data_IF_703346509554
#
_entry.id   IF_703346509554
#
_cell.length_a   1.000
_cell.length_b   1.000
_cell.length_c   1.000
_cell.angle_alpha   90.00
_cell.angle_beta   90.00
_cell.angle_gamma   90.00
#
_symmetry.space_group_name_H-M   'P 1'
#
loop_
_entity.id
_entity.type
_entity.pdbx_description
1 polymer ?
#
# COMPACT_ATOMS: atom_id res chain seq x y z
N UNK A 1 -5.15 11.12 -11.11
CA UNK A 1 -4.90 12.27 -10.87
C UNK A 1 -5.67 12.42 -9.55
N UNK A 2 -4.86 12.82 -8.37
CA UNK A 2 -5.14 13.50 -7.37
C UNK A 2 -6.06 14.93 -7.22
N UNK A 3 -7.42 15.40 -7.55
CA UNK A 3 -7.25 16.90 -7.25
C UNK A 3 -7.63 16.83 -5.81
N UNK A 4 -6.88 18.00 -5.55
CA UNK A 4 -7.24 18.27 -4.34
C UNK A 4 -8.12 20.01 -4.55
N UNK A 5 -9.36 19.58 -3.51
CA UNK A 5 -10.24 21.01 -4.20
C UNK A 5 -10.27 21.47 -2.29
N UNK A 6 -10.00 23.00 -2.30
CA UNK A 6 -10.02 23.45 -0.94
C UNK A 6 -11.48 23.89 -1.26
N UNK A 7 -12.29 23.70 -0.17
CA UNK A 7 -13.95 24.35 0.00
C UNK A 7 -13.73 25.65 -0.22
N UNK A 8 -15.19 26.65 -0.59
CA UNK A 8 -15.27 27.64 -0.46
C UNK A 8 -15.39 28.42 0.98
N UNK A 9 -16.00 27.94 1.43
CA UNK A 9 -16.09 28.02 2.89
C UNK A 9 -14.87 28.19 3.47
N UNK A 10 -13.81 26.91 3.75
CA UNK A 10 -12.43 26.82 4.15
C UNK A 10 -11.54 27.75 3.27
N UNK A 11 -11.81 28.31 1.91
CA UNK A 11 -10.70 29.18 1.68
C UNK A 11 -11.52 30.41 2.19
N UNK A 12 -12.44 30.44 2.44
CA UNK A 12 -12.99 32.35 3.19
C UNK A 12 -12.81 32.25 4.65
N UNK A 13 -12.25 30.47 4.90
CA UNK A 13 -12.20 31.10 6.42
C UNK A 13 -10.62 30.82 6.90
N UNK A 14 -9.54 31.16 5.44
CA UNK A 14 -8.41 31.89 5.36
C UNK A 14 -7.60 30.43 5.03
N UNK A 15 -8.00 28.75 4.53
CA UNK A 15 -7.29 28.31 4.75
C UNK A 15 -6.38 28.30 3.39
N UNK A 16 -5.39 27.81 3.25
CA UNK A 16 -4.39 28.63 1.90
C UNK A 16 -3.22 26.62 1.53
N UNK A 17 -3.38 26.78 0.18
CA UNK A 17 -2.12 25.81 -0.31
C UNK A 17 -1.35 25.42 1.04
N UNK A 18 -0.96 26.15 1.55
CA UNK A 18 0.11 25.93 2.57
C UNK A 18 0.25 25.01 3.69
N UNK A 19 -1.20 25.25 4.23
CA UNK A 19 -1.97 24.10 5.04
C UNK A 19 -2.26 23.20 4.89
N UNK A 20 -2.42 22.86 3.58
CA UNK A 20 -1.50 21.45 2.80
C UNK A 20 -0.31 20.73 3.18
N UNK A 21 0.55 21.27 3.60
CA UNK A 21 1.95 20.91 4.18
C UNK A 21 1.96 20.63 5.64
N UNK A 22 1.33 21.76 6.41
CA UNK A 22 0.92 21.15 7.57
C UNK A 22 -0.10 20.18 8.11
N UNK A 23 -0.93 20.12 7.17
CA UNK A 23 -1.57 17.94 7.16
C UNK A 23 -1.09 17.26 6.45
N UNK A 24 -0.27 17.53 5.70
CA UNK A 24 0.58 16.28 5.33
C UNK A 24 1.71 15.75 5.75
N UNK A 25 2.62 17.03 7.03
CA UNK A 25 3.50 16.74 7.91
C UNK A 25 3.36 15.90 9.37
N UNK A 26 1.30 16.58 9.53
CA UNK A 26 0.94 15.92 10.67
C UNK A 26 0.85 14.36 10.78
N UNK A 27 0.01 14.16 9.36
CA UNK A 27 -0.19 12.64 9.01
C UNK A 27 1.37 11.53 8.74
N UNK A 28 2.11 12.44 8.06
CA UNK A 28 3.69 11.32 7.69
C UNK A 28 4.13 11.55 9.62
N UNK A 29 3.99 12.54 10.32
CA UNK A 29 4.52 12.14 11.71
C UNK A 29 3.42 11.27 12.55
N UNK A 30 2.45 11.19 12.14
CA UNK A 30 1.56 10.21 13.21
C UNK A 30 1.96 8.64 12.46
N UNK A 31 2.19 8.35 11.13
CA UNK A 31 2.07 6.90 10.72
C UNK A 31 3.56 6.67 10.40
N UNK A 32 4.87 7.66 10.50
CA UNK A 32 6.37 7.89 10.30
C UNK A 32 7.28 8.44 11.18
N UNK A 33 6.92 8.44 12.68
CA UNK A 33 7.57 9.71 13.25
C UNK A 33 9.15 9.65 13.50
N UNK A 34 9.65 7.98 13.01
CA UNK A 34 11.15 8.36 13.29
C UNK A 34 11.98 8.77 11.89
N UNK A 35 10.94 9.26 10.95
CA UNK A 35 11.48 9.69 9.71
C UNK A 35 10.79 11.16 9.14
N UNK A 36 9.89 11.68 10.25
CA UNK A 36 8.96 12.67 9.59
C UNK A 36 10.24 14.47 9.04
N UNK A 37 11.09 14.08 10.17
CA UNK A 37 12.37 15.34 10.12
C UNK A 37 13.15 14.67 8.87
N UNK A 38 13.39 13.64 7.99
CA UNK A 38 14.06 13.32 7.16
C UNK A 38 13.02 13.57 5.67
N UNK A 39 11.94 13.71 5.77
CA UNK A 39 11.06 14.02 4.41
C UNK A 39 10.71 15.50 3.99
N UNK A 40 10.98 15.30 2.79
CA UNK A 40 10.47 17.10 1.97
C UNK A 40 9.43 16.27 1.41
N UNK A 41 8.24 16.89 1.37
CA UNK A 41 7.14 17.06 0.62
C UNK A 41 6.81 18.30 -0.56
N UNK A 42 7.45 18.07 -1.57
CA UNK A 42 6.86 19.37 -2.81
C UNK A 42 5.60 18.67 -3.58
N UNK A 43 4.68 19.86 -3.22
CA UNK A 43 3.60 19.66 -4.15
C UNK A 43 3.39 20.42 -5.13
N UNK A 44 3.42 19.47 -6.60
CA UNK A 44 3.17 20.36 -7.51
C UNK A 44 1.65 20.53 -8.08
N UNK A 45 1.36 21.61 -8.20
CA UNK A 45 -0.28 22.41 -8.96
C UNK A 45 -0.12 22.74 -9.90
N UNK A 46 1.23 23.05 -11.23
CA UNK A 46 0.89 23.12 -12.90
C UNK A 46 0.48 21.59 -13.01
N UNK A 47 -0.25 21.59 -14.16
CA UNK A 47 -0.46 20.35 -14.88
C UNK A 47 0.63 19.73 -15.80
N UNK A 48 1.46 20.96 -16.45
CA UNK A 48 2.35 20.84 -17.02
C UNK A 48 3.45 20.62 -16.61
N UNK A 49 3.96 20.92 -15.29
CA UNK A 49 5.47 20.72 -14.44
C UNK A 49 4.86 18.92 -13.59
N UNK A 50 3.58 18.61 -13.45
CA UNK A 50 3.31 17.31 -12.85
C UNK A 50 3.25 16.25 -13.90
N UNK A 51 3.15 17.13 -15.13
CA UNK A 51 3.42 15.82 -16.33
C UNK A 51 5.12 15.50 -16.20
N UNK A 52 5.74 16.64 -16.36
CA UNK A 52 6.87 16.46 -16.52
C UNK A 52 7.85 15.77 -15.22
N UNK A 53 7.60 16.09 -13.87
CA UNK A 53 8.22 15.24 -12.73
C UNK A 53 7.68 13.75 -12.96
N UNK A 54 6.17 13.82 -13.42
CA UNK A 54 5.65 12.13 -13.90
C UNK A 54 6.65 11.29 -14.55
N UNK A 55 7.04 12.05 -15.70
CA UNK A 55 7.69 11.29 -16.63
C UNK A 55 9.23 11.36 -16.69
N UNK A 56 9.97 12.26 -16.38
CA UNK A 56 11.38 12.65 -15.98
C UNK A 56 12.37 11.94 -14.41
N UNK A 57 11.23 11.99 -13.60
CA UNK A 57 11.41 11.50 -12.49
C UNK A 57 10.57 10.45 -11.43
N UNK A 58 9.99 10.54 -11.52
CA UNK A 58 8.76 9.78 -10.93
C UNK A 58 8.98 8.01 -11.87
N UNK A 59 8.79 7.97 -13.19
CA UNK A 59 8.59 6.83 -13.71
C UNK A 59 10.20 5.89 -13.58
N UNK A 60 10.86 7.10 -14.00
CA UNK A 60 12.33 6.38 -14.01
C UNK A 60 12.76 5.65 -12.21
N UNK A 61 12.07 6.36 -11.61
CA UNK A 61 12.52 5.85 -10.11
C UNK A 61 12.05 4.28 -9.74
N UNK A 62 10.34 4.55 -10.28
CA UNK A 62 9.92 3.30 -9.78
C UNK A 62 10.61 2.42 -10.90
N UNK A 63 10.78 2.33 -11.79
CA UNK A 63 11.61 1.09 -13.20
C UNK A 63 12.36 0.71 -12.79
N UNK A 64 13.83 1.61 -11.89
CA UNK A 64 14.60 1.46 -11.48
C UNK A 64 14.38 0.10 -9.88
N UNK A 65 13.17 0.39 -8.99
CA UNK A 65 12.90 0.03 -8.29
C UNK A 65 12.53 -1.64 -8.19
N UNK A 66 11.67 -1.33 -9.81
CA UNK A 66 11.16 -2.94 -10.46
C UNK A 66 12.04 -3.77 -11.07
N UNK A 67 13.01 -3.33 -11.39
CA UNK A 67 14.13 -3.94 -11.90
C UNK A 67 14.69 -4.62 -10.71
N UNK A 68 15.63 -4.26 -9.54
CA UNK A 68 15.33 -5.06 -8.20
C UNK A 68 14.42 -5.83 -7.90
N UNK A 69 13.13 -5.54 -8.04
CA UNK A 69 12.41 -6.67 -7.53
C UNK A 69 11.93 -7.97 -8.58
N UNK A 70 12.58 -8.12 -10.00
CA UNK A 70 12.75 -8.75 -11.20
C UNK A 70 13.31 -9.84 -10.91
N UNK A 71 14.60 -9.61 -10.07
CA UNK A 71 15.92 -10.75 -9.69
C UNK A 71 15.18 -11.41 -8.49
N UNK A 72 14.07 -11.07 -7.88
CA UNK A 72 13.18 -11.57 -6.09
C UNK A 72 11.89 -12.34 -6.90
N UNK A 73 11.50 -13.63 -6.53
CA UNK A 73 10.84 -14.45 -6.11
C UNK A 73 10.39 -15.18 -4.71
N UNK A 74 8.90 -15.31 -4.87
CA UNK A 74 8.47 -15.15 -3.23
C UNK A 74 8.85 -16.51 -2.47
N UNK A 75 9.60 -17.23 -3.30
CA UNK A 75 10.37 -18.95 -2.38
C UNK A 75 12.17 -17.48 -2.16
N UNK A 76 12.47 -16.73 -2.78
CA UNK A 76 13.98 -16.33 -2.86
C UNK A 76 14.11 -16.00 -1.60
N UNK A 77 12.60 -15.36 -0.45
CA UNK A 77 12.81 -14.72 0.18
C UNK A 77 12.32 -15.41 1.59
N UNK A 78 12.82 -15.29 3.09
CA UNK A 78 12.23 -15.72 3.94
C UNK A 78 11.27 -15.29 4.84
N UNK A 79 10.19 -13.50 4.27
CA UNK A 79 9.56 -12.95 4.84
C UNK A 79 8.89 -12.40 4.31
N UNK A 80 7.89 -12.30 4.25
CA UNK A 80 6.93 -10.91 3.64
C UNK A 80 6.31 -9.53 4.11
N UNK A 81 5.51 -8.81 4.49
CA UNK A 81 5.15 -8.08 4.96
C UNK A 81 3.88 -7.25 4.73
N UNK A 82 3.18 -7.19 6.01
CA UNK A 82 1.96 -6.76 6.22
C UNK A 82 2.19 -4.90 5.71
N UNK A 83 0.91 -4.40 4.80
CA UNK A 83 0.89 -3.09 4.68
C UNK A 83 -0.79 -2.85 5.12
N UNK A 84 -0.50 -1.67 6.25
CA UNK A 84 -2.07 -1.25 6.46
C UNK A 84 -1.85 0.19 6.49
N UNK A 85 -1.44 1.13 5.53
CA UNK A 85 -1.67 2.38 5.17
C UNK A 85 -3.12 2.88 4.73
N UNK A 86 -3.57 1.82 4.19
CA UNK A 86 -5.03 2.34 3.97
C UNK A 86 -5.86 2.40 4.48
N UNK A 87 -5.92 2.23 6.39
CA UNK A 87 -6.96 2.09 7.31
C UNK A 87 -6.91 3.37 7.82
N UNK A 88 -6.60 4.15 7.34
CA UNK A 88 -7.00 5.13 7.33
C UNK A 88 -8.29 5.91 6.93
N UNK A 89 -8.44 5.14 5.78
CA UNK A 89 -9.84 5.36 5.13
C UNK A 89 -10.77 3.56 4.86
N UNK A 90 -9.91 2.88 5.53
CA UNK A 90 -10.28 1.43 5.27
C UNK A 90 -10.39 0.63 6.47
N UNK A 91 -10.92 0.55 7.72
CA UNK A 91 -10.33 -0.13 8.60
C UNK A 91 -9.90 -1.57 9.20
N UNK A 92 -10.35 -2.36 8.22
CA UNK A 92 -9.78 -4.00 8.08
C UNK A 92 -9.11 -3.88 6.89
N UNK A 93 -8.70 -2.95 6.25
CA UNK A 93 -7.77 -3.55 4.86
C UNK A 93 -6.17 -3.59 5.38
N UNK A 94 -5.80 -5.15 4.71
CA UNK A 94 -4.36 -5.17 4.63
C UNK A 94 -4.04 -5.38 3.83
N UNK A 95 -2.83 -5.41 3.40
CA UNK A 95 -2.07 -5.89 2.08
C UNK A 95 -0.86 -7.07 2.80
N UNK A 96 -0.79 -8.31 2.09
CA UNK A 96 0.41 -9.37 2.46
C UNK A 96 1.11 -8.85 1.14
N UNK A 97 2.42 -8.39 1.50
CA UNK A 97 2.96 -7.66 -0.35
C UNK A 97 4.45 -8.32 -0.16
N UNK A 98 4.82 -8.98 -1.27
CA UNK A 98 5.37 -10.29 -1.67
C UNK A 98 6.38 -9.61 -2.48
N UNK A 99 7.50 -10.23 -2.78
CA UNK A 99 8.32 -9.63 -4.04
C UNK A 99 7.61 -9.72 -5.22
N UNK A 100 6.60 -10.51 -5.42
CA UNK A 100 5.92 -10.94 -6.71
C UNK A 100 4.35 -9.87 -6.43
N UNK A 101 4.33 -9.49 -6.00
CA UNK A 101 2.84 -8.93 -4.57
C UNK A 101 2.95 -7.70 -4.76
N UNK A 102 2.23 -6.68 -5.07
CA UNK A 102 2.46 -5.44 -4.62
C UNK A 102 1.15 -4.94 -3.81
N UNK A 103 1.31 -4.14 -3.21
CA UNK A 103 0.23 -4.04 -2.25
C UNK A 103 -1.05 -3.29 -3.44
N UNK A 104 -2.12 -3.61 -3.03
CA UNK A 104 -3.15 -3.06 -3.52
C UNK A 104 -3.26 -1.91 -4.49
N UNK A 105 -2.62 -0.92 -3.90
CA UNK A 105 -2.60 0.48 -4.83
C UNK A 105 -1.31 0.49 -5.82
N UNK A 106 -0.70 -0.76 -5.94
CA UNK A 106 0.62 -0.65 -6.85
C UNK A 106 1.65 0.35 -6.11
N UNK A 107 1.98 0.93 -5.57
CA UNK A 107 3.09 1.94 -5.26
C UNK A 107 4.12 1.48 -3.82
N UNK A 108 3.39 0.24 -2.61
CA UNK A 108 4.31 -0.14 -1.79
C UNK A 108 4.45 -1.74 -2.66
N UNK A 109 5.79 -1.77 -2.70
CA UNK A 109 6.67 -2.83 -3.14
C UNK A 109 7.02 -3.71 -1.95
N UNK A 110 7.82 -5.05 -2.13
CA UNK A 110 8.08 -5.64 -1.14
C UNK A 110 9.83 -5.11 -0.52
N UNK A 111 10.26 -4.20 -1.40
CA UNK A 111 11.21 -3.12 -0.76
C UNK A 111 11.48 -2.25 -0.38
N UNK A 112 10.06 -1.59 -0.42
CA UNK A 112 9.40 -0.16 0.29
C UNK A 112 8.58 -0.79 1.49
N UNK A 113 8.25 -1.92 1.62
CA UNK A 113 7.71 -2.53 3.14
C UNK A 113 8.96 -3.12 3.67
N UNK A 114 10.08 -3.75 3.09
CA UNK A 114 11.04 -3.96 4.20
C UNK A 114 11.60 -2.66 4.78
N UNK A 115 12.22 -1.50 3.66
CA UNK A 115 12.32 -0.21 4.49
C UNK A 115 11.88 -0.21 5.35
N UNK A 116 10.06 0.36 5.25
CA UNK A 116 9.70 1.12 6.03
C UNK A 116 9.67 0.08 7.17
N UNK A 117 9.35 -1.33 7.23
CA UNK A 117 9.62 -1.72 8.57
C UNK A 117 11.47 -1.73 9.55
N UNK A 118 12.37 -1.43 8.57
CA UNK A 118 13.37 -1.15 9.06
C UNK A 118 13.50 0.03 9.09
N UNK A 119 12.82 1.22 8.90
CA UNK A 119 12.66 2.49 9.58
C UNK A 119 11.83 2.37 10.87
N UNK A 120 10.61 2.17 11.14
CA UNK A 120 10.04 2.32 12.02
C UNK A 120 9.56 0.40 11.70
N UNK A 121 9.73 0.02 13.17
CA UNK A 121 9.61 -1.40 13.64
C UNK A 121 8.29 -1.77 13.94
N UNK A 122 7.59 -0.22 14.46
CA UNK A 122 6.37 -0.84 14.95
C UNK A 122 5.60 0.08 14.29
N UNK A 123 6.15 0.53 12.94
CA UNK A 123 4.96 1.20 11.93
C UNK A 123 4.04 0.08 11.22
N UNK A 124 3.75 0.86 9.78
CA UNK A 124 2.24 0.04 9.25
C UNK A 124 2.67 -1.17 8.07
N UNK A 125 3.97 -1.61 8.03
CA UNK A 125 4.61 -2.44 7.49
C UNK A 125 5.64 -3.35 8.48
N UNK A 126 4.65 -4.55 8.46
CA UNK A 126 5.44 -5.71 10.20
C UNK A 126 5.94 -6.80 9.13
N UNK A 127 7.03 -7.58 9.47
CA UNK A 127 7.30 -8.44 8.69
C UNK A 127 5.99 -9.88 9.05
N UNK A 128 6.01 -11.22 8.20
CA UNK A 128 5.07 -12.15 8.22
C UNK A 128 6.13 -13.35 7.88
N UNK A 129 6.85 -14.14 8.79
CA UNK A 129 6.89 -15.74 8.34
C UNK A 129 6.50 -16.20 7.29
N UNK A 130 6.79 -17.09 6.75
CA UNK A 130 6.30 -18.15 5.80
C UNK A 130 6.56 -19.45 6.27
N UNK A 131 7.28 -19.60 7.59
CA UNK A 131 7.56 -21.04 7.70
C UNK A 131 6.00 -22.59 8.13
N UNK A 132 5.34 -21.89 8.53
CA UNK A 132 4.13 -22.67 8.45
C UNK A 132 3.25 -23.28 7.30
N UNK A 133 3.83 -23.74 6.08
CA UNK A 133 3.34 -24.04 5.03
C UNK A 133 1.88 -24.71 5.35
N UNK A 134 0.90 -24.20 4.98
CA UNK A 134 -0.59 -24.96 5.18
C UNK A 134 -0.60 -25.90 3.42
N UNK A 135 -0.52 -24.70 2.44
CA UNK A 135 -0.64 -25.41 1.05
C UNK A 135 0.26 -24.19 0.07
N UNK A 136 1.73 -24.89 -0.57
CA UNK A 136 2.69 -23.62 -1.24
C UNK A 136 1.78 -23.82 -2.27
N UNK A 137 1.04 -24.56 -3.15
CA UNK A 137 1.12 -24.01 -4.49
C UNK A 137 -0.44 -23.37 -4.24
N UNK A 138 -0.93 -22.88 -2.94
CA UNK A 138 -2.23 -21.97 -3.06
C UNK A 138 -1.15 -20.54 -2.29
N UNK A 139 -0.40 -20.37 -2.28
CA UNK A 139 0.24 -19.46 -1.16
C UNK A 139 0.02 -19.68 -0.15
N UNK A 140 -0.68 -20.30 0.59
CA UNK A 140 -1.53 -20.79 2.01
C UNK A 140 -0.21 -20.95 3.08
N UNK A 141 -0.52 -20.32 4.17
CA UNK A 141 0.39 -20.00 5.35
C UNK A 141 -0.21 -20.08 6.31
N UNK A 142 0.18 -20.51 7.50
CA UNK A 142 -0.65 -20.19 8.91
C UNK A 142 -0.08 -18.93 9.40
N UNK A 143 1.27 -18.15 9.14
CA UNK A 143 1.57 -16.98 9.60
C UNK A 143 1.47 -16.04 8.92
N UNK A 144 0.72 -16.13 7.69
CA UNK A 144 -0.09 -15.46 7.00
C UNK A 144 -1.37 -15.09 7.33
N UNK A 145 -1.86 -16.10 7.46
CA UNK A 145 -3.64 -16.39 8.32
C UNK A 145 -3.57 -15.17 9.52
N UNK A 146 -2.44 -15.41 10.46
CA UNK A 146 -2.54 -15.17 12.04
C UNK A 146 -1.94 -13.48 11.46
N UNK A 147 -0.83 -13.07 10.81
CA UNK A 147 -0.99 -11.49 10.50
C UNK A 147 -2.08 -11.11 10.34
N UNK A 148 -2.71 -11.29 8.75
CA UNK A 148 -3.98 -10.89 8.34
C UNK A 148 -5.11 -11.02 9.00
N UNK A 149 -5.50 -11.90 10.12
CA UNK A 149 -6.65 -11.74 11.24
C UNK A 149 -6.00 -10.88 11.98
N UNK A 150 -5.06 -10.55 12.21
CA UNK A 150 -4.53 -9.72 13.48
C UNK A 150 -4.48 -8.03 13.14
N UNK A 151 -3.96 -7.79 11.64
CA UNK A 151 -4.17 -6.59 11.15
C UNK A 151 -5.42 -5.83 10.33
N UNK A 152 -6.32 -6.53 10.31
CA UNK A 152 -7.58 -6.84 9.78
C UNK A 152 -9.35 -6.76 10.61
N UNK A 153 -7.93 -6.01 12.51
CA UNK A 153 -8.91 -6.66 12.98
C UNK A 153 -9.88 -7.71 13.47
N UNK A 154 -9.90 -9.03 12.95
CA UNK A 154 -10.23 -10.15 12.30
C UNK A 154 -11.56 -10.01 11.36
N UNK A 155 -11.79 -9.11 10.36
CA UNK A 155 -12.23 -8.79 9.48
C UNK A 155 -11.97 -9.86 8.10
N UNK A 156 -10.83 -10.76 8.22
CA UNK A 156 -10.27 -11.63 7.36
C UNK A 156 -9.20 -12.63 8.46
N UNK A 157 -9.95 -13.87 8.30
CA UNK A 157 -9.20 -15.00 9.02
C UNK A 157 -8.20 -15.81 8.39
N UNK A 158 -8.71 -16.22 6.61
CA UNK A 158 -7.46 -17.20 5.90
C UNK A 158 -7.11 -15.93 4.26
N UNK A 159 -6.59 -16.27 3.78
CA UNK A 159 -6.39 -15.60 2.86
C UNK A 159 -5.21 -17.02 1.85
N UNK A 160 -5.17 -16.79 0.52
CA UNK A 160 -4.28 -17.55 -0.06
C UNK A 160 -4.11 -16.53 -0.96
N UNK A 161 -2.49 -16.24 -1.27
CA UNK A 161 -1.52 -15.30 -2.06
C UNK A 161 -1.54 -16.16 -3.48
N UNK A 162 -1.90 -17.19 -3.95
CA UNK A 162 -1.75 -17.27 -5.24
C UNK A 162 -2.98 -17.92 -6.20
N UNK A 163 -3.89 -18.03 -5.29
CA UNK A 163 -5.85 -18.22 -5.88
C UNK A 163 -6.83 -17.79 -5.00
N UNK A 164 -8.20 -16.91 -5.96
CA UNK A 164 -8.70 -16.50 -5.24
C UNK A 164 -10.05 -17.51 -5.02
N UNK A 165 -9.81 -18.92 -5.32
CA UNK A 165 -10.97 -20.08 -5.42
C UNK A 165 -11.25 -20.19 -4.13
N UNK A 166 -10.91 -20.38 -3.02
CA UNK A 166 -11.25 -20.72 -1.83
C UNK A 166 -10.87 -20.16 -0.62
N UNK A 167 -10.12 -19.06 -0.69
CA UNK A 167 -9.86 -17.93 0.45
C UNK A 167 -9.47 -16.68 -0.47
N UNK A 168 -9.91 -15.33 0.34
CA UNK A 168 -9.66 -14.13 -0.44
C UNK A 168 -8.64 -13.94 -0.45
N UNK A 169 -7.98 -13.07 -1.56
CA UNK A 169 -6.15 -12.59 -1.54
C UNK A 169 -6.77 -11.41 -1.47
N UNK A 170 -4.99 -11.04 -0.74
CA UNK A 170 -5.31 -9.17 0.07
C UNK A 170 -4.40 -8.47 -0.45
N UNK A 171 -4.15 -8.60 -1.39
CA UNK A 171 -3.10 -7.73 -2.91
C UNK A 171 -3.79 -7.92 -3.99
N UNK A 172 -2.83 -7.28 -4.59
CA UNK A 172 -2.94 -7.32 -6.20
C UNK A 172 -3.57 -6.79 -7.37
N UNK A 173 -3.73 -6.88 -8.51
CA UNK A 173 -5.37 -7.12 -9.61
C UNK A 173 -5.79 -7.89 -9.22
N UNK A 174 -5.94 -9.11 -8.76
CA UNK A 174 -7.03 -10.25 -8.39
C UNK A 174 -8.02 -9.21 -7.38
N UNK A 175 -7.86 -8.60 -6.35
CA UNK A 175 -8.87 -7.92 -5.88
C UNK A 175 -9.67 -6.75 -6.55
N UNK A 176 -8.92 -6.05 -7.86
CA UNK A 176 -9.28 -5.07 -8.44
C UNK A 176 -10.42 -5.63 -9.40
N UNK A 177 -10.77 -7.09 -9.71
CA UNK A 177 -11.54 -7.72 -10.12
C UNK A 177 -12.74 -7.99 -9.82
N UNK A 178 -12.65 -8.29 -8.56
CA UNK A 178 -13.27 -8.10 -7.51
C UNK A 178 -14.24 -7.42 -7.13
N UNK A 179 -13.34 -5.81 -6.53
CA UNK A 179 -14.22 -4.81 -6.48
C UNK A 179 -14.80 -4.24 -7.67
N UNK A 180 -14.48 -5.06 -8.83
CA UNK A 180 -15.13 -4.24 -10.50
C UNK A 180 -16.86 -4.46 -10.49
N UNK A 181 -16.86 -5.00 -9.75
CA UNK A 181 -18.37 -5.94 -9.91
C UNK A 181 -19.67 -4.70 -9.10
N UNK A 182 -20.27 -4.20 -10.23
CA UNK A 182 -21.19 -3.30 -9.85
C UNK A 182 -22.44 -3.81 -9.37
N UNK A 183 -22.94 -3.92 -8.16
CA UNK A 183 -24.50 -4.53 -8.14
C UNK A 183 -25.41 -4.14 -8.53
N UNK A 184 -25.26 -2.62 -8.72
CA UNK A 184 -26.52 -1.81 -9.21
C UNK A 184 -26.47 -1.84 -10.72
N UNK A 185 -25.62 -1.80 -11.53
CA UNK A 185 -25.72 -1.55 -13.24
C UNK A 185 -25.62 -2.67 -13.67
N UNK A 186 -25.80 -3.94 -12.90
CA UNK A 186 -25.08 -5.37 -13.47
C UNK A 186 -24.40 -5.17 -14.37
N UNK A 187 -22.91 -4.46 -13.83
CA UNK A 187 -21.66 -4.33 -14.56
C UNK A 187 -20.64 -4.65 -13.99
N UNK A 188 -19.67 -4.99 -14.64
CA UNK A 188 -18.59 -4.97 -14.62
C UNK A 188 -17.70 -3.32 -14.57
N UNK A 189 -17.15 -3.10 -13.20
CA UNK A 189 -16.64 -1.58 -13.39
C UNK A 189 -14.86 -1.87 -13.49
#
# INVERSE_FOLDING_TARGET
MQRIRISKDAFAAGFKIKHIGEVLYSQVKNEFDAVVDKCEVVIYTDPAECTRIRHEVAIPIFNKRDERLDQLTDESVDVYYSCILCQAFSPSHVCVVTPERLGLCGAVSWLDAKATHQLDPNGPCQEITKERVIDENLGAYEDVNEAVKQYSNGALERVTLYSIMQDPMTSCGCFECICGIEPFSNGVV
#
